data_IF_397672025853
#
_entry.id   IF_397672025853
#
_cell.length_a   1.000
_cell.length_b   1.000
_cell.length_c   1.000
_cell.angle_alpha   90.00
_cell.angle_beta   90.00
_cell.angle_gamma   90.00
#
_symmetry.space_group_name_H-M   'P 1'
#
loop_
_entity.id
_entity.type
_entity.pdbx_description
1 polymer ?
#
# COMPACT_ATOMS: atom_id res chain seq x y z
N UNK A 1 5.87 -6.19 -24.59
CA UNK A 1 7.06 -5.57 -23.24
C UNK A 1 5.83 -6.19 -21.61
N UNK A 2 6.23 -6.39 -20.91
CA UNK A 2 5.75 -7.20 -19.78
C UNK A 2 4.94 -6.14 -19.33
N UNK A 3 3.37 -6.77 -18.91
CA UNK A 3 2.90 -5.88 -18.02
C UNK A 3 2.54 -6.32 -16.10
N UNK A 4 3.39 -7.36 -16.11
CA UNK A 4 3.65 -7.64 -14.52
C UNK A 4 5.04 -8.02 -14.41
N UNK A 5 5.06 -8.33 -13.19
CA UNK A 5 6.94 -8.89 -13.20
C UNK A 5 6.42 -10.21 -12.89
N UNK A 6 5.61 -10.65 -12.59
CA UNK A 6 4.87 -12.56 -12.26
C UNK A 6 3.78 -12.42 -13.04
N UNK A 7 3.46 -13.21 -13.89
CA UNK A 7 2.33 -13.90 -14.15
C UNK A 7 1.10 -13.75 -13.02
N UNK A 8 -0.18 -13.44 -13.22
CA UNK A 8 -1.15 -13.98 -12.35
C UNK A 8 -1.30 -15.56 -12.94
N UNK A 9 -0.88 -15.84 -13.00
CA UNK A 9 -0.97 -17.49 -13.61
C UNK A 9 -0.65 -18.60 -12.88
N UNK A 10 -2.07 -19.28 -12.86
CA UNK A 10 -2.19 -20.85 -11.86
C UNK A 10 -0.99 -20.48 -10.94
N UNK A 11 -1.67 -20.19 -9.35
CA UNK A 11 -1.19 -19.99 -8.45
C UNK A 11 -1.41 -21.57 -7.65
N UNK A 12 -0.94 -22.54 -7.12
CA UNK A 12 -1.27 -23.74 -6.55
C UNK A 12 -2.36 -22.77 -5.64
N UNK A 13 -3.33 -24.14 -5.15
CA UNK A 13 -4.42 -23.88 -4.45
C UNK A 13 -3.95 -23.75 -2.91
N UNK A 14 -2.79 -23.59 -2.77
CA UNK A 14 -2.32 -23.16 -1.45
C UNK A 14 -1.02 -22.43 -1.07
N UNK A 15 -1.39 -21.22 0.00
CA UNK A 15 -0.54 -20.69 0.72
C UNK A 15 0.50 -20.97 0.41
N UNK A 16 1.59 -19.72 -0.32
CA UNK A 16 3.69 -20.35 -0.56
C UNK A 16 4.12 -19.58 0.85
N UNK A 17 4.49 -20.12 1.71
CA UNK A 17 4.66 -19.62 3.34
C UNK A 17 6.54 -19.53 3.22
N UNK A 18 6.98 -20.21 1.76
CA UNK A 18 8.31 -20.50 1.58
C UNK A 18 9.00 -19.22 0.57
N UNK A 19 8.38 -18.48 -0.70
CA UNK A 19 8.81 -18.17 -1.46
C UNK A 19 8.50 -16.73 -1.11
N UNK A 20 9.78 -15.63 -1.19
CA UNK A 20 9.45 -14.35 -0.87
C UNK A 20 9.39 -14.09 0.80
N UNK A 21 10.23 -15.29 1.57
CA UNK A 21 9.79 -15.16 3.06
C UNK A 21 10.72 -14.45 3.75
N UNK A 22 12.13 -14.14 2.65
CA UNK A 22 12.98 -13.53 3.09
C UNK A 22 13.36 -11.72 1.79
N UNK A 23 12.23 -11.57 1.34
CA UNK A 23 12.19 -9.92 0.61
C UNK A 23 11.72 -9.23 2.22
N UNK A 24 12.92 -8.04 1.74
CA UNK A 24 12.97 -6.98 2.70
C UNK A 24 12.57 -5.70 1.78
N UNK A 25 13.03 -5.98 0.63
CA UNK A 25 12.31 -4.39 -0.40
C UNK A 25 11.71 -4.80 -1.42
N UNK A 26 11.33 -4.12 -2.22
CA UNK A 26 10.55 -3.72 -3.78
C UNK A 26 10.71 -2.31 -3.85
N UNK A 27 11.38 -2.25 -4.90
CA UNK A 27 12.02 -0.35 -5.67
C UNK A 27 11.43 -0.78 -6.78
N UNK A 28 10.30 0.04 -7.56
CA UNK A 28 9.89 0.14 -8.56
C UNK A 28 10.18 1.54 -9.37
N UNK A 29 10.77 1.61 -10.28
CA UNK A 29 11.03 2.96 -10.64
C UNK A 29 10.68 3.18 -12.32
N UNK A 30 10.16 3.99 -13.04
CA UNK A 30 9.48 4.27 -14.47
C UNK A 30 9.51 2.93 -15.22
N UNK A 31 8.19 1.91 -14.61
CA UNK A 31 7.51 1.08 -15.33
C UNK A 31 6.27 1.03 -15.67
N UNK A 32 5.93 2.40 -16.57
CA UNK A 32 4.70 2.88 -16.94
C UNK A 32 3.82 1.74 -17.05
N UNK A 33 4.09 0.95 -18.18
CA UNK A 33 2.73 -0.44 -18.46
C UNK A 33 2.91 -1.58 -17.24
N UNK A 34 3.94 -1.61 -15.87
CA UNK A 34 3.34 -2.11 -14.84
C UNK A 34 1.99 -2.19 -14.41
N UNK A 35 0.86 -2.98 -14.63
CA UNK A 35 -0.69 -2.86 -14.05
C UNK A 35 -0.37 -3.55 -12.63
N UNK A 36 0.39 -4.85 -12.50
CA UNK A 36 0.29 -5.42 -11.46
C UNK A 36 1.79 -5.70 -10.63
N UNK A 37 2.24 -5.96 -9.28
CA UNK A 37 3.74 -6.12 -9.10
C UNK A 37 3.92 -7.57 -8.99
N UNK A 38 3.54 -8.20 -7.63
CA UNK A 38 3.77 -9.62 -7.12
C UNK A 38 1.95 -9.81 -6.34
N UNK A 39 1.50 -11.45 -7.11
CA UNK A 39 0.37 -11.61 -6.96
C UNK A 39 0.42 -12.38 -5.65
N UNK A 40 -0.77 -12.08 -4.40
CA UNK A 40 -0.11 -12.07 -2.82
C UNK A 40 -0.59 -13.58 -2.30
N UNK A 41 -0.12 -14.77 -3.20
CA UNK A 41 -0.14 -16.02 -2.60
C UNK A 41 1.65 -16.42 -1.65
N UNK A 42 2.40 -15.47 -1.87
CA UNK A 42 3.53 -15.34 -1.20
C UNK A 42 3.84 -14.96 0.48
N UNK A 43 4.80 -15.58 1.29
CA UNK A 43 5.04 -14.38 2.37
C UNK A 43 5.59 -13.73 1.96
N UNK A 44 5.32 -12.62 2.62
CA UNK A 44 6.31 -11.51 3.19
C UNK A 44 6.32 -10.69 4.06
N UNK A 45 6.70 -11.96 5.19
CA UNK A 45 6.47 -11.57 6.60
C UNK A 45 7.87 -10.72 6.55
N UNK A 46 9.20 -10.56 5.70
CA UNK A 46 10.35 -9.89 6.02
C UNK A 46 10.27 -8.48 5.27
N UNK A 47 9.32 -8.32 4.21
CA UNK A 47 8.82 -6.93 3.71
C UNK A 47 8.69 -5.45 4.96
N UNK A 48 10.10 -5.20 4.53
CA UNK A 48 10.23 -4.16 5.30
C UNK A 48 10.22 -2.32 4.66
N UNK A 49 10.69 -2.47 3.05
CA UNK A 49 10.35 -1.32 2.16
C UNK A 49 9.60 -1.62 0.56
N UNK A 50 8.26 -0.50 0.87
CA UNK A 50 7.75 -0.61 -0.12
C UNK A 50 7.91 0.60 -1.33
N UNK A 51 8.89 1.27 -2.33
CA UNK A 51 9.22 2.11 -2.74
C UNK A 51 8.67 1.87 -4.60
N UNK A 52 7.78 2.69 -4.72
CA UNK A 52 6.85 2.52 -6.40
C UNK A 52 7.06 4.03 -6.91
N UNK A 53 7.67 4.19 -8.18
CA UNK A 53 7.84 5.96 -8.29
C UNK A 53 7.32 5.80 -9.74
N UNK A 54 6.84 6.22 -10.56
CA UNK A 54 6.04 6.73 -11.77
C UNK A 54 5.97 5.35 -12.69
N UNK A 55 4.50 4.47 -11.98
CA UNK A 55 4.19 3.56 -12.41
C UNK A 55 3.16 3.80 -12.82
N UNK A 56 2.84 4.49 -14.26
CA UNK A 56 1.51 5.24 -14.54
C UNK A 56 0.47 4.28 -14.35
N UNK A 57 0.79 2.91 -15.19
CA UNK A 57 -0.51 1.69 -15.28
C UNK A 57 -0.68 1.12 -13.99
N UNK A 58 0.45 1.00 -13.13
CA UNK A 58 -0.13 0.52 -11.95
C UNK A 58 -1.50 0.64 -10.97
N UNK A 59 -2.40 -0.43 -10.93
CA UNK A 59 -3.74 -0.51 -10.47
C UNK A 59 -3.69 -1.28 -8.71
N UNK A 60 -2.81 -2.13 -9.03
CA UNK A 60 -2.57 -2.62 -7.67
C UNK A 60 -1.11 -3.17 -7.38
N UNK A 61 -0.34 -3.21 -6.28
CA UNK A 61 0.77 -3.92 -5.79
C UNK A 61 0.79 -5.35 -5.92
N UNK A 62 -0.05 -5.74 -5.00
CA UNK A 62 -0.27 -7.18 -4.78
C UNK A 62 -2.04 -7.84 -5.08
N UNK A 63 -1.70 -8.21 -6.36
CA UNK A 63 -3.50 -9.05 -6.31
C UNK A 63 -3.87 -9.96 -5.95
N UNK A 64 -4.80 -10.05 -5.02
CA UNK A 64 -5.50 -11.32 -4.04
C UNK A 64 -6.11 -12.26 -5.03
N UNK A 65 -6.00 -13.47 -5.12
CA UNK A 65 -7.23 -14.15 -5.89
C UNK A 65 -8.02 -14.67 -4.55
N UNK A 66 -9.79 -15.01 -5.05
CA UNK A 66 -10.78 -15.46 -4.07
C UNK A 66 -10.57 -16.19 -3.33
N UNK A 67 -9.67 -17.35 -3.74
CA UNK A 67 -9.52 -18.53 -2.91
C UNK A 67 -8.51 -18.50 -1.58
N UNK A 68 -7.42 -17.71 -2.00
CA UNK A 68 -6.65 -16.57 -1.02
C UNK A 68 -7.34 -15.56 -0.27
N UNK A 69 -8.04 -15.13 -0.46
CA UNK A 69 -9.26 -14.24 0.14
C UNK A 69 -9.97 -15.07 1.33
N UNK A 70 -10.56 -15.71 1.42
CA UNK A 70 -11.09 -17.07 1.87
C UNK A 70 -10.15 -17.40 3.08
N UNK A 71 -8.73 -17.78 2.37
CA UNK A 71 -8.11 -18.65 3.70
C UNK A 71 -7.51 -17.20 4.50
N UNK A 72 -7.09 -15.91 3.74
CA UNK A 72 -7.27 -14.80 5.10
C UNK A 72 -8.38 -14.59 5.71
N UNK A 73 -9.74 -14.43 5.43
CA UNK A 73 -11.08 -14.43 6.05
C UNK A 73 -10.59 -15.69 7.40
N UNK A 74 -10.44 -17.05 7.08
CA UNK A 74 -10.12 -18.03 8.29
C UNK A 74 -9.08 -17.98 8.94
N UNK A 75 -7.73 -17.45 8.19
CA UNK A 75 -6.26 -17.86 9.01
C UNK A 75 -6.26 -16.70 9.82
N UNK A 76 -7.05 -15.25 9.62
CA UNK A 76 -6.55 -14.30 10.38
C UNK A 76 -7.88 -13.96 11.42
N UNK A 77 -7.82 -13.19 12.43
CA UNK A 77 -8.97 -13.04 13.13
C UNK A 77 -9.50 -11.68 13.07
N UNK A 78 -8.87 -11.01 11.70
CA UNK A 78 -9.62 -9.57 11.39
C UNK A 78 -9.93 -9.53 10.23
N UNK A 79 -9.53 -10.88 9.71
CA UNK A 79 -9.66 -11.09 7.71
C UNK A 79 -8.54 -10.08 6.91
N UNK A 80 -7.52 -9.65 8.25
CA UNK A 80 -6.54 -8.80 7.53
C UNK A 80 -4.86 -9.50 7.40
N UNK A 81 -4.53 -8.63 5.92
CA UNK A 81 -3.30 -9.85 5.75
C UNK A 81 -2.20 -9.00 6.99
N UNK A 82 -1.00 -9.86 7.32
CA UNK A 82 -0.13 -9.25 8.37
C UNK A 82 0.94 -9.00 7.42
N UNK A 83 1.95 -7.83 7.46
CA UNK A 83 2.73 -6.97 7.29
C UNK A 83 3.78 -6.54 8.55
N UNK A 84 4.36 -8.24 9.17
CA UNK A 84 4.74 -7.56 10.38
C UNK A 84 6.07 -6.66 10.46
N UNK A 85 6.51 -6.89 9.54
CA UNK A 85 8.21 -5.66 9.28
C UNK A 85 7.88 -4.62 8.28
N UNK A 86 6.85 -4.42 7.83
CA UNK A 86 6.55 -3.37 7.05
C UNK A 86 6.93 -2.06 7.68
N UNK A 87 7.87 -1.36 7.43
CA UNK A 87 8.52 0.07 8.18
C UNK A 87 7.84 1.24 7.06
N UNK A 88 8.50 1.01 5.91
CA UNK A 88 8.26 2.32 4.88
C UNK A 88 7.29 2.01 3.70
N UNK A 89 6.62 2.84 3.05
CA UNK A 89 5.79 3.16 2.41
C UNK A 89 5.83 4.36 1.32
N UNK A 90 6.33 3.90 0.72
CA UNK A 90 6.95 5.41 -0.39
C UNK A 90 5.92 5.56 -2.11
N UNK A 91 4.96 5.91 -2.03
CA UNK A 91 4.32 5.78 -3.40
C UNK A 91 4.15 7.20 -4.10
N UNK A 92 5.31 7.19 -5.10
CA UNK A 92 5.05 8.54 -5.78
C UNK A 92 4.38 8.59 -7.45
N UNK A 93 3.75 9.29 -8.32
CA UNK A 93 2.78 9.25 -9.34
C UNK A 93 2.75 8.28 -10.07
N UNK A 94 1.78 7.77 -9.20
CA UNK A 94 1.09 6.41 -9.09
C UNK A 94 -0.39 6.31 -10.18
N UNK A 95 -0.72 7.18 -11.19
CA UNK A 95 -2.37 7.96 -11.34
C UNK A 95 -2.83 6.79 -11.51
N UNK A 96 -3.09 5.79 -11.75
CA UNK A 96 -3.50 4.56 -11.92
C UNK A 96 -3.91 3.42 -10.31
N UNK A 97 -3.16 4.03 -9.38
CA UNK A 97 -3.26 2.94 -8.38
C UNK A 97 -4.18 3.13 -7.41
N UNK A 98 -5.15 2.28 -7.64
CA UNK A 98 -6.76 2.50 -6.39
C UNK A 98 -6.35 1.92 -5.03
N UNK A 99 -5.40 0.69 -5.29
CA UNK A 99 -5.04 0.07 -3.71
C UNK A 99 -3.67 -0.87 -3.69
N UNK A 100 -3.30 -0.83 -2.63
CA UNK A 100 -2.02 -1.33 -2.31
C UNK A 100 -1.75 -2.97 -2.77
N UNK A 101 -3.00 -3.49 -1.81
CA UNK A 101 -3.82 -4.49 -1.62
C UNK A 101 -4.65 -5.09 -1.95
N UNK A 102 -5.11 -6.03 -2.48
CA UNK A 102 -6.83 -6.60 -2.86
C UNK A 102 -7.50 -7.05 -1.14
N UNK A 103 -6.61 -7.81 -0.78
CA UNK A 103 -7.12 -7.83 0.90
C UNK A 103 -6.17 -6.58 1.83
N UNK A 104 -7.56 -6.53 3.11
CA UNK A 104 -7.13 -5.09 3.82
C UNK A 104 -5.80 -5.68 4.31
N UNK A 105 -4.55 -4.62 4.88
CA UNK A 105 -3.44 -4.76 5.25
C UNK A 105 -3.20 -4.35 6.42
N UNK A 106 -2.47 -5.22 7.65
CA UNK A 106 -2.19 -4.44 8.80
C UNK A 106 -0.73 -4.84 8.64
N UNK A 107 -0.20 -3.34 8.94
CA UNK A 107 1.22 -3.19 9.13
C UNK A 107 1.82 -2.94 10.43
N UNK A 108 1.79 -3.88 11.71
CA UNK A 108 1.95 -2.98 13.05
C UNK A 108 3.53 -2.14 12.76
N UNK A 109 4.52 -2.77 12.39
CA UNK A 109 5.70 -1.67 12.36
C UNK A 109 6.12 -0.49 11.15
N UNK A 110 4.81 -0.02 10.73
CA UNK A 110 4.70 1.41 10.34
C UNK A 110 5.25 2.31 10.49
N UNK A 111 6.40 3.07 9.98
CA UNK A 111 6.60 3.78 10.61
C UNK A 111 6.73 5.31 9.32
N UNK A 112 6.90 5.50 8.37
CA UNK A 112 6.79 6.09 7.20
C UNK A 112 5.77 5.95 5.96
N UNK A 113 5.08 7.06 5.90
CA UNK A 113 4.74 7.01 4.42
C UNK A 113 4.24 8.19 3.53
N UNK A 114 4.97 7.94 2.63
CA UNK A 114 4.70 9.13 1.75
C UNK A 114 4.12 8.72 0.42
N UNK A 115 3.15 9.82 0.29
CA UNK A 115 2.33 9.44 -1.01
C UNK A 115 2.26 11.27 -1.61
N UNK A 116 2.79 10.65 -2.88
CA UNK A 116 2.55 11.83 -4.08
C UNK A 116 2.12 11.35 -5.78
N UNK A 117 0.92 12.18 -5.96
CA UNK A 117 0.34 11.87 -7.17
C UNK A 117 -0.12 10.57 -7.42
N UNK A 118 -0.92 9.80 -6.31
CA UNK A 118 -1.45 8.95 -5.98
C UNK A 118 -2.96 8.69 -5.77
N UNK A 119 -3.63 9.68 -6.43
CA UNK A 119 -5.12 10.11 -6.52
C UNK A 119 -6.07 9.15 -6.16
N UNK A 120 -6.01 7.90 -6.94
CA UNK A 120 -7.00 6.90 -6.33
C UNK A 120 -6.92 5.82 -5.70
N UNK A 121 -5.90 6.13 -4.45
CA UNK A 121 -5.59 5.23 -3.30
C UNK A 121 -6.44 5.83 -2.13
N UNK A 122 -7.16 5.51 -2.08
CA UNK A 122 -7.84 5.54 -1.11
C UNK A 122 -8.00 4.79 0.53
N UNK A 123 -7.34 3.99 0.58
CA UNK A 123 -6.83 3.46 2.09
C UNK A 123 -5.44 2.82 2.18
N UNK A 124 -4.97 3.19 3.23
CA UNK A 124 -3.75 2.86 4.03
C UNK A 124 -4.21 1.60 4.66
N UNK A 125 -2.96 0.79 5.04
CA UNK A 125 -2.34 0.02 5.76
C UNK A 125 -2.97 0.11 7.30
N UNK A 126 -3.65 -0.65 7.90
CA UNK A 126 -3.86 -0.08 9.54
C UNK A 126 -2.46 -0.59 10.19
N UNK A 127 -2.61 0.18 11.23
CA UNK A 127 -1.38 0.21 12.46
C UNK A 127 -1.66 -0.29 13.33
N UNK A 128 -0.53 -0.89 14.48
CA UNK A 128 -0.68 -1.13 16.00
C UNK A 128 -1.67 0.01 16.78
N UNK A 129 -2.50 -0.40 17.13
CA UNK A 129 -2.97 1.31 18.14
C UNK A 129 -2.49 1.67 19.26
N UNK A 130 -1.72 0.04 19.29
CA UNK A 130 -1.29 0.25 21.17
C UNK A 130 0.03 0.16 20.71
N UNK A 131 0.98 1.16 19.93
CA UNK A 131 2.23 0.96 20.08
C UNK A 131 2.97 1.38 21.17
N UNK A 132 4.01 0.96 21.85
CA UNK A 132 4.28 1.27 23.20
C UNK A 132 5.37 2.08 23.00
N UNK A 133 5.83 3.08 21.70
CA UNK A 133 6.60 3.95 21.92
C UNK A 133 5.59 5.35 21.62
N UNK A 134 4.20 4.87 22.38
CA UNK A 134 3.02 5.87 21.58
C UNK A 134 3.53 6.87 20.33
N UNK A 135 4.30 6.20 19.67
CA UNK A 135 4.58 7.31 18.11
C UNK A 135 3.62 6.66 17.42
N UNK A 136 2.73 7.97 16.63
CA UNK A 136 1.79 8.08 15.42
C UNK A 136 3.19 7.35 13.68
N UNK A 137 2.43 6.87 12.91
CA UNK A 137 3.18 7.05 11.79
C UNK A 137 3.03 8.66 11.18
N UNK A 138 4.72 8.57 10.44
CA UNK A 138 4.74 9.97 10.15
C UNK A 138 3.61 9.71 8.31
N UNK A 139 3.43 11.05 8.14
CA UNK A 139 2.44 10.48 6.48
C UNK A 139 2.94 11.71 5.85
N UNK A 140 3.86 11.89 4.90
CA UNK A 140 3.99 12.95 3.83
C UNK A 140 2.86 13.01 3.04
N UNK A 141 1.37 13.30 2.72
CA UNK A 141 0.70 13.80 1.95
C UNK A 141 0.39 15.01 1.34
N UNK A 142 -0.65 14.78 0.46
CA UNK A 142 -1.06 16.39 0.16
C UNK A 142 -3.06 15.95 0.63
N UNK A 143 -3.17 16.97 1.10
CA UNK A 143 -4.15 17.55 2.39
C UNK A 143 -5.69 16.78 1.75
N UNK A 144 -6.15 17.36 0.29
CA UNK A 144 -7.22 16.95 -0.57
C UNK A 144 -7.11 15.47 -0.45
N UNK A 145 -5.99 14.83 -0.71
CA UNK A 145 -5.72 13.03 -0.44
C UNK A 145 -6.13 12.88 1.12
N UNK A 146 -5.67 13.23 1.87
CA UNK A 146 -5.80 12.61 3.14
C UNK A 146 -7.32 12.80 3.51
N UNK A 147 -7.98 13.82 3.37
CA UNK A 147 -9.17 14.44 3.64
C UNK A 147 -10.35 12.70 2.81
N UNK A 148 -9.93 12.33 1.77
CA UNK A 148 -10.69 11.43 1.04
C UNK A 148 -10.25 10.43 1.13
N UNK A 149 -9.56 9.43 2.24
CA UNK A 149 -8.87 8.21 3.14
C UNK A 149 -10.72 7.75 3.29
N UNK A 150 -10.77 6.61 3.50
CA UNK A 150 -11.39 5.46 4.05
C UNK A 150 -10.98 5.07 5.78
N UNK A 151 -11.83 5.11 6.51
CA UNK A 151 -11.00 4.58 8.19
C UNK A 151 -12.25 3.46 8.24
N UNK A 152 -11.69 2.74 8.74
CA UNK A 152 -12.76 1.44 9.19
C UNK A 152 -12.82 1.47 10.86
N UNK A 153 -12.10 2.00 11.54
CA UNK A 153 -12.19 2.18 12.91
C UNK A 153 -10.69 2.11 14.02
N UNK A 154 -10.88 2.51 14.81
CA UNK A 154 -10.07 2.09 15.82
C UNK A 154 -9.78 0.94 16.64
N UNK A 155 -10.71 0.38 16.99
CA UNK A 155 -10.74 -1.34 17.11
C UNK A 155 -10.01 -1.95 16.31
N UNK A 156 -9.76 -1.88 15.00
CA UNK A 156 -8.86 -1.97 14.04
C UNK A 156 -8.01 -2.08 13.93
N UNK A 157 -7.43 -0.59 14.45
CA UNK A 157 -5.95 0.10 14.00
C UNK A 157 -6.13 0.74 12.84
N UNK A 158 -7.15 0.82 12.06
CA UNK A 158 -7.33 1.89 10.85
C UNK A 158 -7.70 3.39 11.01
N UNK A 159 -7.66 4.22 11.81
CA UNK A 159 -8.11 5.52 12.30
C UNK A 159 -7.08 6.74 12.04
N UNK A 160 -7.66 8.07 11.88
CA UNK A 160 -6.92 8.93 11.56
C UNK A 160 -5.42 9.81 12.80
N UNK A 161 -5.80 8.92 13.84
CA UNK A 161 -5.41 9.37 14.92
C UNK A 161 -4.47 8.77 15.34
N UNK A 162 -3.76 7.61 14.49
CA UNK A 162 -2.68 6.54 14.15
C UNK A 162 -1.71 7.20 13.36
N UNK A 163 -2.14 8.13 12.69
CA UNK A 163 -1.41 8.82 11.76
C UNK A 163 -1.32 10.36 12.45
N UNK A 164 0.37 10.94 11.42
CA UNK A 164 0.66 11.92 11.48
C UNK A 164 0.83 12.29 10.40
N UNK A 165 0.05 13.12 9.75
CA UNK A 165 0.08 13.47 8.34
C UNK A 165 0.53 15.18 8.63
N UNK A 166 1.87 14.82 7.43
CA UNK A 166 2.54 16.40 7.13
C UNK A 166 1.99 16.67 5.89
N UNK A 167 1.25 17.77 5.35
CA UNK A 167 1.18 18.15 4.46
C UNK A 167 2.07 19.29 4.01
N UNK A 168 2.99 18.79 3.36
CA UNK A 168 3.99 19.99 2.34
C UNK A 168 3.30 21.12 1.32
N UNK A 169 3.41 22.21 1.92
CA UNK A 169 2.95 23.35 0.75
C UNK A 169 3.32 23.98 -0.40
N UNK A 170 4.17 22.73 -0.95
CA UNK A 170 4.63 23.00 -2.78
C UNK A 170 3.34 22.47 -3.35
N UNK A 171 2.27 21.77 -3.10
CA UNK A 171 0.98 21.61 -3.95
C UNK A 171 0.54 22.26 -4.77
N UNK A 172 0.14 23.61 -3.70
CA UNK A 172 -0.50 24.77 -4.13
C UNK A 172 -0.10 25.39 -4.97
N UNK A 173 1.06 25.65 -5.31
CA UNK A 173 2.05 26.17 -6.42
C UNK A 173 1.78 25.55 -7.57
N UNK A 174 1.34 24.13 -7.68
CA UNK A 174 1.34 23.51 -8.86
C UNK A 174 0.06 23.28 -9.43
N UNK A 175 -0.77 23.16 -8.28
CA UNK A 175 -2.30 23.35 -8.89
C UNK A 175 -2.45 24.61 -9.81
N UNK A 176 -1.97 25.66 -9.40
CA UNK A 176 -2.75 27.04 -9.74
C UNK A 176 -1.56 26.65 -11.31
N UNK A 177 -0.86 26.07 -11.60
CA UNK A 177 -0.25 26.07 -12.91
C UNK A 177 -0.96 25.12 -14.08
N UNK A 178 -1.90 24.58 -13.43
CA UNK A 178 -3.01 23.29 -14.37
C UNK A 178 -4.16 24.13 -14.76
N UNK A 179 -4.55 25.18 -14.63
CA UNK A 179 -5.61 25.91 -14.79
C UNK A 179 -5.90 26.91 -15.57
N UNK A 180 -5.32 26.81 -17.32
CA UNK A 180 -5.07 27.27 -18.31
C UNK A 180 -4.63 25.46 -19.32
N UNK A 181 -5.85 25.21 -20.29
CA UNK A 181 -6.29 26.28 -21.78
C UNK A 181 -7.32 25.30 -21.70
N UNK A 182 -8.73 25.97 -22.20
CA UNK A 182 -10.20 26.05 -23.04
C UNK A 182 -9.98 25.22 -24.25
#
# INVERSE_FOLDING_TARGET
>A
MARSIWTRGRIVDSWDDQSFAKLRAIHLHLCPRLQFVLPLAWNLSSLETLHIVRCGDLRQVFPVEAVIQNVIATRYPNGMLVFPRQKNLYLHDLSCLQQICEAKMFAPQLENVRLRGCWGLRRLPATDPDRRDGRRVAVDCVKDWWDNLQWDGLDVGHHPSLFAPRHPAYYKKRLLRTTVLR
#
